data_IF_454239698736
#
_entry.id   IF_454239698736
#
_cell.length_a   1.000
_cell.length_b   1.000
_cell.length_c   1.000
_cell.angle_alpha   90.00
_cell.angle_beta   90.00
_cell.angle_gamma   90.00
#
_symmetry.space_group_name_H-M   'P 1'
#
loop_
_entity.id
_entity.type
_entity.pdbx_description
1 polymer ?
#
# COMPACT_ATOMS: atom_id res chain seq x y z
N UNK A 1 -24.15 -23.72 -0.72
CA UNK A 1 -23.40 -23.82 -1.58
C UNK A 1 -22.10 -24.03 -1.15
N UNK A 2 -21.08 -24.94 -1.35
CA UNK A 2 -20.33 -25.14 -0.94
C UNK A 2 -19.25 -24.36 -2.10
N UNK A 3 -18.52 -23.43 -1.72
CA UNK A 3 -17.69 -22.04 -2.18
C UNK A 3 -16.05 -23.44 -2.83
N UNK A 4 -15.99 -22.83 -3.97
CA UNK A 4 -14.57 -23.50 -4.79
C UNK A 4 -13.43 -23.23 -3.87
N UNK A 5 -12.51 -24.30 -3.71
CA UNK A 5 -11.21 -23.79 -3.04
C UNK A 5 -10.49 -22.48 -3.69
N UNK A 6 -10.61 -22.66 -5.04
CA UNK A 6 -10.48 -21.79 -5.87
C UNK A 6 -11.13 -20.30 -5.49
N UNK A 7 -12.34 -20.04 -5.20
CA UNK A 7 -12.45 -19.31 -4.74
C UNK A 7 -11.79 -18.82 -3.33
N UNK A 8 -11.82 -20.07 -2.46
CA UNK A 8 -11.31 -19.38 -0.85
C UNK A 8 -10.56 -19.11 -1.05
N UNK A 9 -9.21 -19.53 -1.91
CA UNK A 9 -7.76 -18.62 -2.49
C UNK A 9 -7.64 -17.86 -2.40
N UNK A 10 -8.73 -16.99 -3.78
CA UNK A 10 -8.79 -15.97 -4.41
C UNK A 10 -9.06 -15.01 -3.01
N UNK A 11 -10.27 -15.04 -2.22
CA UNK A 11 -10.58 -14.10 -1.02
C UNK A 11 -9.54 -13.91 0.02
N UNK A 12 -8.67 -14.74 -0.09
CA UNK A 12 -7.65 -15.47 0.77
C UNK A 12 -6.76 -13.91 0.62
N UNK A 13 -6.03 -14.36 -1.01
CA UNK A 13 -5.35 -13.63 -1.52
C UNK A 13 -5.65 -11.96 -1.87
N UNK A 14 -6.89 -11.93 -1.65
CA UNK A 14 -7.94 -10.77 -2.21
C UNK A 14 -7.39 -10.05 -4.05
N UNK A 15 -7.60 -11.40 -4.54
CA UNK A 15 -7.71 -10.98 -5.70
C UNK A 15 -9.06 -10.51 -6.02
N UNK A 16 -10.06 -10.73 -5.84
CA UNK A 16 -11.44 -10.25 -5.46
C UNK A 16 -11.15 -8.96 -5.41
N UNK A 17 -10.80 -7.99 -4.61
CA UNK A 17 -10.84 -7.46 -4.83
C UNK A 17 -9.29 -6.02 -4.81
N UNK A 18 -8.76 -5.56 -6.15
CA UNK A 18 -7.80 -5.03 -6.39
C UNK A 18 -7.42 -3.62 -6.02
N UNK A 19 -7.91 -3.05 -5.35
CA UNK A 19 -7.90 -1.97 -4.44
C UNK A 19 -6.30 -2.12 -3.78
N UNK A 20 -5.98 -2.71 -3.08
CA UNK A 20 -4.94 -2.38 -2.48
C UNK A 20 -3.22 -2.93 -2.95
N UNK A 21 -3.74 -3.92 -4.24
CA UNK A 21 -2.76 -3.85 -4.92
C UNK A 21 -2.41 -2.56 -5.82
N UNK A 22 -3.79 -1.93 -6.47
CA UNK A 22 -3.23 -1.22 -7.19
C UNK A 22 -2.44 0.76 -6.29
N UNK A 23 -2.62 0.26 -4.82
CA UNK A 23 -2.24 1.49 -3.68
C UNK A 23 -0.90 1.02 -3.85
N UNK A 24 -0.49 0.24 -3.82
CA UNK A 24 0.68 -0.36 -3.80
C UNK A 24 1.48 -0.30 -5.66
N UNK A 25 1.05 -0.44 -6.70
CA UNK A 25 1.47 -0.27 -7.97
C UNK A 25 2.07 0.99 -7.76
N UNK A 26 0.66 2.05 -8.15
CA UNK A 26 1.16 3.41 -8.27
C UNK A 26 2.44 3.65 -7.94
N UNK A 27 3.24 4.01 -6.34
CA UNK A 27 4.11 4.59 -6.07
C UNK A 27 5.55 3.80 -6.25
N UNK A 28 5.24 2.40 -6.70
CA UNK A 28 6.55 1.68 -7.67
C UNK A 28 6.14 2.22 -8.87
N UNK A 29 4.92 2.46 -9.68
CA UNK A 29 5.05 3.28 -11.15
C UNK A 29 5.89 4.28 -11.24
N UNK A 30 5.49 5.35 -10.01
CA UNK A 30 6.31 6.34 -10.28
C UNK A 30 7.76 6.52 -9.73
N UNK A 31 8.23 5.68 -8.97
CA UNK A 31 9.34 4.86 -8.59
C UNK A 31 9.97 4.73 -10.19
N UNK A 32 9.81 3.48 -10.82
CA UNK A 32 10.29 3.11 -12.22
C UNK A 32 10.43 4.34 -13.08
N UNK A 33 9.29 5.35 -13.66
CA UNK A 33 9.66 6.27 -14.38
C UNK A 33 10.42 7.27 -13.92
N UNK A 34 10.46 7.76 -12.13
CA UNK A 34 11.23 8.63 -11.69
C UNK A 34 12.70 7.97 -12.17
N UNK A 35 13.34 6.93 -11.64
CA UNK A 35 14.66 6.28 -11.91
C UNK A 35 14.91 6.09 -13.10
N UNK A 36 13.69 5.87 -14.53
CA UNK A 36 14.67 5.72 -15.49
C UNK A 36 14.41 7.06 -16.39
N UNK A 37 13.83 7.97 -15.95
CA UNK A 37 13.25 9.20 -16.37
C UNK A 37 13.50 9.11 -17.80
N UNK A 38 12.10 8.18 -18.02
CA UNK A 38 11.26 7.87 -18.77
C UNK A 38 10.37 6.23 -18.77
N UNK A 39 10.38 5.70 -19.78
CA UNK A 39 9.65 4.84 -19.80
C UNK A 39 10.99 3.49 -19.62
N UNK A 40 10.33 2.98 -18.31
CA UNK A 40 11.76 1.57 -17.96
C UNK A 40 11.67 0.76 -18.43
N UNK A 41 12.85 -0.20 -18.43
CA UNK A 41 13.25 -1.00 -19.62
C UNK A 41 11.83 -2.75 -19.30
N UNK A 42 10.90 -3.07 -20.39
CA UNK A 42 9.91 -4.29 -20.29
C UNK A 42 10.30 -5.05 -19.08
N UNK A 43 11.24 -5.50 -18.93
CA UNK A 43 11.93 -6.99 -18.15
C UNK A 43 11.67 -6.32 -16.39
N UNK A 44 11.96 -4.92 -16.18
CA UNK A 44 11.28 -4.63 -14.68
C UNK A 44 10.34 -4.66 -14.53
N UNK A 45 9.79 -3.69 -15.44
CA UNK A 45 8.80 -3.40 -15.31
C UNK A 45 7.03 -4.32 -14.82
N UNK A 46 7.78 -5.53 -15.92
CA UNK A 46 7.36 -6.52 -15.92
C UNK A 46 7.08 -7.54 -14.37
N UNK A 47 8.46 -7.23 -13.95
CA UNK A 47 8.87 -7.73 -12.69
C UNK A 47 8.38 -7.66 -11.51
N UNK A 48 8.59 -6.22 -11.73
CA UNK A 48 7.74 -5.03 -10.47
C UNK A 48 6.24 -5.70 -10.37
N UNK A 49 5.54 -5.46 -11.27
CA UNK A 49 3.72 -5.74 -11.85
C UNK A 49 3.56 -6.88 -11.12
N UNK A 50 4.25 -7.87 -11.47
CA UNK A 50 4.11 -9.28 -11.18
C UNK A 50 4.20 -9.41 -9.62
N UNK A 51 5.38 -8.91 -9.24
CA UNK A 51 6.17 -8.72 -7.74
C UNK A 51 5.14 -8.08 -6.59
N UNK A 52 4.42 -6.86 -7.10
CA UNK A 52 3.51 -6.23 -6.73
C UNK A 52 2.23 -7.02 -6.38
N UNK A 53 1.53 -7.67 -7.17
CA UNK A 53 0.69 -8.42 -6.85
C UNK A 53 0.37 -9.42 -5.65
N UNK A 54 1.89 -10.15 -6.09
CA UNK A 54 2.28 -11.65 -5.62
C UNK A 54 2.29 -11.22 -4.81
N UNK A 55 3.23 -9.91 -3.73
CA UNK A 55 3.39 -9.33 -2.50
C UNK A 55 2.88 -9.19 -1.89
N UNK A 56 1.88 -8.17 -2.20
CA UNK A 56 0.54 -8.08 -1.64
C UNK A 56 -0.43 -8.99 -1.20
N UNK A 57 -0.77 -10.34 -2.48
CA UNK A 57 -1.32 -11.62 -1.66
C UNK A 57 -0.61 -12.34 -1.02
N UNK A 58 0.38 -12.24 -0.99
CA UNK A 58 1.36 -12.76 0.70
C UNK A 58 0.93 -11.89 1.51
N UNK A 59 1.19 -10.69 1.67
CA UNK A 59 0.84 -9.53 2.59
C UNK A 59 -0.66 -9.93 3.36
N UNK A 60 -1.68 -10.75 2.53
CA UNK A 60 -3.01 -10.81 3.02
C UNK A 60 -3.20 -12.16 3.31
N UNK A 61 -2.78 -13.41 3.06
CA UNK A 61 -2.23 -13.94 3.95
C UNK A 61 -1.69 -14.17 5.41
N UNK A 62 -0.83 -13.40 5.19
CA UNK A 62 0.19 -13.85 6.54
C UNK A 62 -0.50 -12.99 7.39
N UNK A 63 -1.32 -11.73 7.16
CA UNK A 63 -2.06 -10.69 7.93
C UNK A 63 -3.09 -11.45 8.27
N UNK A 64 -3.81 -12.26 7.53
CA UNK A 64 -5.37 -13.43 8.00
C UNK A 64 -4.40 -14.16 9.32
N UNK A 65 -3.21 -14.67 8.50
CA UNK A 65 -2.81 -16.61 9.32
C UNK A 65 -2.66 -15.76 10.85
N UNK A 66 -1.96 -14.15 10.94
CA UNK A 66 -1.58 -13.57 12.37
C UNK A 66 -2.84 -13.40 12.88
N UNK A 67 -3.69 -12.91 12.61
CA UNK A 67 -5.38 -12.16 12.95
C UNK A 67 -6.15 -13.81 13.07
N UNK A 68 -6.28 -14.71 12.69
CA UNK A 68 -7.25 -15.72 12.67
C UNK A 68 -7.83 -15.91 13.82
N UNK A 69 -7.14 -15.89 15.04
CA UNK A 69 -7.53 -16.29 16.70
C UNK A 69 -8.73 -14.97 16.74
N UNK A 70 -8.26 -13.57 16.05
CA UNK A 70 -9.17 -12.18 16.56
C UNK A 70 -10.32 -12.10 15.34
N UNK A 71 -10.48 -12.47 14.26
CA UNK A 71 -10.94 -12.32 13.11
C UNK A 71 -12.29 -12.55 13.24
N UNK A 72 -12.51 -13.97 14.23
CA UNK A 72 -13.34 -14.55 14.26
C UNK A 72 -15.09 -13.29 15.03
N UNK A 73 -14.26 -12.53 15.85
CA UNK A 73 -14.89 -11.73 16.64
C UNK A 73 -15.12 -10.28 15.95
N UNK A 74 -14.45 -10.10 14.90
CA UNK A 74 -15.09 -8.94 14.02
C UNK A 74 -15.87 -9.02 13.30
N UNK A 75 -17.03 -8.43 12.87
CA UNK A 75 -18.24 -8.35 11.87
C UNK A 75 -17.38 -8.10 10.47
N UNK A 76 -16.62 -7.56 10.26
CA UNK A 76 -16.11 -7.48 8.71
C UNK A 76 -15.48 -8.47 8.59
N UNK A 77 -14.92 -9.05 9.44
CA UNK A 77 -13.66 -10.31 9.39
C UNK A 77 -13.89 -11.47 9.59
N UNK A 78 -15.15 -11.88 10.14
CA UNK A 78 -15.54 -13.53 10.46
C UNK A 78 -16.05 -14.22 9.35
N UNK A 79 -16.30 -13.71 8.43
CA UNK A 79 -16.63 -14.26 7.12
C UNK A 79 -15.03 -14.58 6.32
N UNK A 80 -14.01 -14.70 6.39
CA UNK A 80 -12.59 -14.35 5.68
C UNK A 80 -12.29 -16.20 5.82
N UNK A 81 -11.87 -16.68 4.64
CA UNK A 81 -11.53 -17.75 4.51
C UNK A 81 -11.00 -18.78 5.81
N UNK A 82 -10.10 -17.81 6.22
CA UNK A 82 -8.96 -18.74 7.39
C UNK A 82 -10.18 -19.27 8.96
N UNK A 83 -10.68 -18.15 9.50
CA UNK A 83 -11.59 -17.96 10.55
C UNK A 83 -13.18 -18.95 10.13
N UNK A 84 -13.44 -19.38 8.67
CA UNK A 84 -14.71 -20.15 8.73
C UNK A 84 -14.05 -21.59 8.35
N UNK A 85 -12.75 -21.66 8.31
CA UNK A 85 -11.97 -22.81 7.65
C UNK A 85 -11.97 -23.01 6.36
N UNK A 86 -12.55 -22.34 5.38
CA UNK A 86 -12.87 -22.59 4.33
C UNK A 86 -11.02 -22.85 3.57
N UNK A 87 -9.89 -22.08 4.09
CA UNK A 87 -9.20 -22.42 4.39
C UNK A 87 -7.73 -22.77 5.21
N UNK A 88 -7.04 -23.95 5.34
CA UNK A 88 -6.36 -24.76 6.42
C UNK A 88 -4.99 -23.28 7.07
N UNK A 89 -4.92 -23.27 7.74
CA UNK A 89 -3.14 -22.73 8.67
C UNK A 89 -2.64 -23.24 7.25
N UNK A 90 -2.17 -24.88 7.36
CA UNK A 90 -1.35 -25.53 6.76
C UNK A 90 -1.16 -24.85 5.11
N UNK A 91 -2.65 -24.86 4.48
CA UNK A 91 -2.39 -24.54 3.33
C UNK A 91 -2.21 -22.94 2.99
N UNK A 92 -2.93 -22.26 3.99
CA UNK A 92 -2.31 -20.68 4.20
C UNK A 92 -0.50 -20.38 4.24
N UNK A 93 0.06 -21.16 4.94
CA UNK A 93 1.33 -21.17 5.10
C UNK A 93 1.96 -21.87 3.96
N UNK A 94 1.80 -22.62 2.84
CA UNK A 94 2.05 -23.25 2.17
C UNK A 94 1.42 -21.91 0.56
N UNK A 95 0.44 -21.22 0.67
CA UNK A 95 0.43 -20.19 -0.22
C UNK A 95 1.41 -19.21 -0.11
N UNK A 96 1.38 -18.62 1.58
CA UNK A 96 2.56 -18.01 1.60
C UNK A 96 3.56 -17.68 1.52
N UNK A 97 4.54 -19.21 0.99
CA UNK A 97 5.58 -19.48 0.95
C UNK A 97 5.63 -19.44 -0.88
N UNK A 98 4.64 -20.01 -1.47
CA UNK A 98 4.88 -20.48 -3.02
C UNK A 98 4.81 -18.83 -3.57
N UNK A 99 3.88 -17.34 -3.05
CA UNK A 99 3.80 -16.43 -3.33
C UNK A 99 5.01 -15.42 -3.00
N UNK A 100 6.27 -15.71 -1.89
CA UNK A 100 7.30 -15.05 -1.68
C UNK A 100 8.77 -16.25 -2.35
N UNK A 101 8.32 -17.22 -2.85
CA UNK A 101 9.75 -17.97 -3.93
C UNK A 101 9.34 -17.89 -5.41
N UNK A 102 8.25 -17.26 -5.79
CA UNK A 102 7.59 -16.36 -6.94
C UNK A 102 8.32 -15.21 -7.05
N UNK A 103 8.07 -14.20 -6.17
CA UNK A 103 8.47 -13.08 -6.22
C UNK A 103 9.85 -13.25 -6.41
N UNK A 104 10.64 -14.00 -5.39
CA UNK A 104 12.20 -14.05 -4.78
C UNK A 104 12.19 -14.63 -6.20
N UNK A 105 12.23 -15.22 -6.89
CA UNK A 105 12.95 -15.92 -7.92
C UNK A 105 12.95 -15.20 -9.26
N UNK A 106 12.03 -14.31 -9.45
CA UNK A 106 11.69 -12.89 -10.40
C UNK A 106 12.73 -12.02 -9.81
N UNK A 107 12.85 -11.77 -8.51
CA UNK A 107 14.39 -10.51 -8.14
C UNK A 107 15.38 -10.99 -8.73
N UNK A 108 15.75 -12.07 -8.23
CA UNK A 108 17.12 -13.03 -8.48
C UNK A 108 17.74 -12.70 -10.04
N UNK A 109 16.77 -12.40 -11.06
CA UNK A 109 16.89 -11.62 -12.40
C UNK A 109 17.33 -10.42 -12.34
N UNK A 110 17.31 -9.66 -11.53
CA UNK A 110 17.79 -8.31 -11.25
C UNK A 110 18.87 -8.20 -10.46
N UNK A 111 19.55 -6.90 -10.54
CA UNK A 111 20.95 -6.95 -9.86
C UNK A 111 21.17 -7.04 -8.10
N UNK A 112 22.18 -6.89 -8.18
CA UNK A 112 22.52 -7.68 -6.59
C UNK A 112 22.20 -6.64 -5.68
N UNK A 113 22.23 -4.97 -6.27
CA UNK A 113 21.27 -4.14 -4.72
C UNK A 113 20.14 -4.25 -4.81
N UNK A 114 19.16 -4.73 -5.52
CA UNK A 114 17.82 -4.88 -5.54
C UNK A 114 17.75 -6.38 -4.63
N UNK A 115 18.23 -7.33 -4.96
CA UNK A 115 18.02 -8.39 -4.08
C UNK A 115 18.64 -8.45 -2.89
N UNK A 116 19.39 -7.77 -2.29
CA UNK A 116 19.81 -7.23 -0.66
C UNK A 116 18.08 -6.45 0.02
N UNK A 117 17.99 -5.56 -1.45
CA UNK A 117 16.92 -4.60 -0.66
C UNK A 117 15.68 -5.76 -0.55
N UNK A 118 15.33 -7.09 -1.87
CA UNK A 118 14.34 -7.50 -1.18
C UNK A 118 14.77 -8.06 -0.20
N UNK A 119 15.41 -8.67 0.60
CA UNK A 119 15.64 -9.36 1.69
C UNK A 119 14.91 -7.91 2.92
N UNK A 120 15.38 -7.16 2.86
CA UNK A 120 14.94 -5.92 3.77
C UNK A 120 13.59 -5.66 3.68
N UNK A 121 12.94 -5.93 2.65
CA UNK A 121 11.51 -5.98 2.40
C UNK A 121 10.62 -7.02 2.48
N UNK A 122 11.08 -7.94 2.41
CA UNK A 122 10.77 -9.46 3.62
C UNK A 122 10.22 -9.13 5.03
N UNK A 123 11.55 -8.64 5.27
CA UNK A 123 11.28 -8.73 6.85
C UNK A 123 10.61 -7.75 7.43
N UNK A 124 10.24 -6.54 6.23
CA UNK A 124 9.21 -5.80 6.49
C UNK A 124 7.80 -5.63 6.59
N UNK A 125 7.77 -6.71 5.61
CA UNK A 125 6.47 -7.48 5.34
C UNK A 125 6.27 -8.29 6.72
N UNK A 126 7.14 -9.13 7.07
CA UNK A 126 6.84 -9.71 8.46
C UNK A 126 6.72 -9.25 9.42
N UNK A 127 7.27 -8.15 10.09
CA UNK A 127 7.03 -7.47 10.80
C UNK A 127 5.70 -6.91 10.85
N UNK A 128 5.22 -6.17 9.73
CA UNK A 128 4.59 -5.19 10.13
C UNK A 128 2.82 -5.77 10.45
N UNK A 129 2.41 -7.09 10.64
CA UNK A 129 1.48 -7.54 10.88
C UNK A 129 0.85 -7.55 12.51
N UNK A 130 2.36 -7.87 12.87
CA UNK A 130 2.71 -7.88 14.99
C UNK A 130 2.53 -6.13 15.19
N UNK A 131 2.99 -4.99 14.53
CA UNK A 131 2.86 -3.42 15.06
C UNK A 131 1.37 -3.38 15.50
N UNK A 132 0.50 -3.31 14.99
CA UNK A 132 -0.95 -3.11 15.62
C UNK A 132 -1.41 -3.47 17.33
N UNK A 133 -0.33 -4.86 17.55
CA UNK A 133 -0.25 -5.09 18.84
C UNK A 133 0.15 -3.87 19.91
N UNK A 134 1.12 -3.37 19.52
CA UNK A 134 1.96 -2.83 20.50
C UNK A 134 2.38 -1.31 20.23
N UNK A 135 2.00 -1.28 19.02
CA UNK A 135 2.09 0.76 19.00
C UNK A 135 0.85 0.97 18.13
N UNK A 136 0.27 2.23 18.61
CA UNK A 136 -1.06 2.99 17.64
C UNK A 136 -0.53 3.94 16.37
N UNK A 137 0.81 3.65 15.91
CA UNK A 137 1.54 3.62 14.37
C UNK A 137 1.79 2.29 13.66
N UNK A 138 0.83 1.57 13.48
CA UNK A 138 0.53 0.52 12.56
C UNK A 138 0.95 0.72 11.18
N UNK A 139 0.29 2.16 11.09
CA UNK A 139 -0.13 2.53 9.35
C UNK A 139 0.97 2.99 9.22
N UNK A 140 2.13 3.72 9.59
CA UNK A 140 3.67 4.09 9.47
C UNK A 140 4.23 3.19 8.84
N UNK A 141 4.44 1.97 9.65
CA UNK A 141 5.18 0.42 9.55
C UNK A 141 4.28 -0.25 8.04
N UNK A 142 3.30 -0.17 7.56
CA UNK A 142 2.45 -0.43 6.84
C UNK A 142 3.27 0.20 5.51
N UNK A 143 2.83 1.44 5.68
CA UNK A 143 3.88 2.66 4.58
C UNK A 143 5.32 2.36 4.18
N UNK A 144 5.60 1.69 5.40
CA UNK A 144 7.46 1.81 4.77
C UNK A 144 7.42 -0.05 4.45
N UNK A 145 6.36 -0.67 4.74
CA UNK A 145 6.39 -2.32 4.04
C UNK A 145 6.49 -1.69 2.41
N UNK A 146 4.89 -1.19 2.51
CA UNK A 146 4.48 -1.19 1.22
C UNK A 146 4.97 -0.38 -0.28
N UNK A 147 5.86 0.93 0.74
CA UNK A 147 6.53 1.49 0.03
C UNK A 147 8.43 0.91 -0.50
N UNK A 148 8.62 -0.06 0.15
CA UNK A 148 9.86 -0.98 -0.04
C UNK A 148 9.98 -1.17 -1.33
N UNK A 149 9.14 -1.31 -2.46
CA UNK A 149 9.48 -0.88 -4.01
C UNK A 149 9.93 -0.13 -4.50
N UNK A 150 10.03 1.59 -3.96
CA UNK A 150 10.59 2.33 -4.40
C UNK A 150 12.16 2.13 -4.23
N UNK A 151 12.76 2.25 -3.07
CA UNK A 151 14.42 1.78 -3.70
C UNK A 151 14.30 0.84 -4.35
N UNK A 152 13.97 -0.36 -4.17
CA UNK A 152 14.28 -1.60 -4.83
C UNK A 152 13.93 -1.08 -6.57
N UNK A 153 12.65 -0.35 -6.64
CA UNK A 153 12.81 0.49 -8.18
C UNK A 153 13.75 1.03 -8.65
N UNK A 154 14.34 2.05 -7.84
CA UNK A 154 15.33 2.86 -8.13
C UNK A 154 17.19 1.77 -8.29
N UNK A 155 16.96 0.83 -7.10
CA UNK A 155 18.07 -0.13 -7.63
C UNK A 155 18.23 -0.80 -8.48
N UNK A 156 17.12 -0.91 -9.12
CA UNK A 156 17.04 -2.03 -10.42
C UNK A 156 17.18 -1.59 -11.62
N UNK A 157 17.08 0.28 -11.35
CA UNK A 157 17.00 0.83 -13.02
C UNK A 157 18.19 1.88 -13.14
N UNK A 158 18.78 2.35 -11.90
CA UNK A 158 19.84 2.98 -11.90
C UNK A 158 21.13 2.38 -11.02
N UNK A 159 20.96 1.59 -10.09
CA UNK A 159 21.89 0.86 -9.60
C UNK A 159 22.44 2.19 -8.14
N UNK A 160 21.28 2.64 -7.98
CA UNK A 160 21.32 4.15 -6.81
C UNK A 160 20.34 4.12 -6.04
N UNK A 161 20.62 5.06 -5.30
CA UNK A 161 19.03 5.34 -4.48
C UNK A 161 19.38 6.54 -3.75
N UNK A 162 19.16 7.63 -4.84
CA UNK A 162 19.53 9.23 -4.85
C UNK A 162 18.34 9.40 -3.90
N UNK A 163 18.86 11.09 -4.11
CA UNK A 163 17.59 11.88 -2.32
C UNK A 163 16.25 11.87 -2.82
N UNK A 164 15.69 11.70 -3.99
CA UNK A 164 14.33 11.57 -4.60
C UNK A 164 13.98 10.50 -4.07
N UNK A 165 14.94 9.53 -4.53
CA UNK A 165 14.14 7.89 -4.05
C UNK A 165 13.64 7.76 -2.64
N UNK A 166 14.60 8.50 -1.87
CA UNK A 166 14.12 8.41 -0.34
C UNK A 166 13.22 9.42 0.17
N UNK A 167 12.63 10.28 -0.82
CA UNK A 167 12.08 11.53 -0.60
C UNK A 167 10.40 11.17 -0.90
N UNK A 168 10.42 10.21 -2.14
CA UNK A 168 9.04 9.90 -2.49
C UNK A 168 9.20 8.40 -1.59
N UNK A 169 9.84 7.79 -0.76
CA UNK A 169 9.63 6.60 0.15
C UNK A 169 8.57 7.24 1.60
N UNK A 170 9.42 8.39 1.62
CA UNK A 170 8.81 9.12 3.02
C UNK A 170 6.80 9.70 2.33
N UNK A 171 7.15 10.34 0.82
CA UNK A 171 5.61 10.81 0.46
C UNK A 171 4.88 9.32 0.24
N UNK A 172 5.55 8.45 0.27
CA UNK A 172 4.47 6.56 -0.09
C UNK A 172 3.57 6.62 2.08
N UNK A 173 5.08 6.44 2.82
CA UNK A 173 4.70 6.81 3.80
C UNK A 173 3.60 7.46 4.54
N UNK A 174 4.18 8.60 4.41
CA UNK A 174 2.46 10.08 4.63
C UNK A 174 1.49 9.27 3.96
N UNK A 175 1.51 8.95 2.49
CA UNK A 175 0.13 8.49 1.70
C UNK A 175 -0.31 7.56 2.71
N UNK A 176 0.67 6.24 3.25
CA UNK A 176 -0.29 4.91 3.57
C UNK A 176 -0.82 5.46 4.84
N UNK A 177 -0.22 6.68 5.27
CA UNK A 177 -0.95 7.07 6.75
C UNK A 177 -2.40 7.39 6.89
N UNK A 178 -2.38 8.83 5.63
CA UNK A 178 -3.32 9.07 5.01
C UNK A 178 -4.53 7.89 4.76
N UNK A 179 -4.20 6.99 3.31
CA UNK A 179 -5.72 6.03 3.14
C UNK A 179 -6.13 5.57 4.64
N UNK A 180 -4.58 4.45 4.90
CA UNK A 180 -4.95 3.07 6.17
C UNK A 180 -5.71 4.24 7.33
N UNK A 181 -5.52 5.51 7.74
CA UNK A 181 -6.23 6.26 8.77
C UNK A 181 -7.84 6.11 8.06
N UNK A 182 -8.33 6.51 7.00
CA UNK A 182 -9.14 6.54 6.55
C UNK A 182 -10.06 5.42 6.63
N UNK A 183 -9.40 3.99 6.59
CA UNK A 183 -9.97 2.46 6.56
C UNK A 183 -9.45 2.53 8.16
N UNK A 184 -9.03 2.82 8.98
CA UNK A 184 -9.13 2.50 10.38
C UNK A 184 -10.35 3.29 11.02
N UNK A 185 -10.51 4.50 10.14
CA UNK A 185 -12.10 4.92 10.88
C UNK A 185 -13.21 4.06 10.66
N UNK A 186 -13.41 3.28 9.76
CA UNK A 186 -14.40 2.32 9.59
C UNK A 186 -14.32 0.98 10.48
N UNK A 187 -13.19 0.75 11.15
CA UNK A 187 -13.12 0.18 12.25
C UNK A 187 -13.48 0.61 13.22
N UNK A 188 -12.82 1.61 13.47
CA UNK A 188 -13.06 2.70 15.04
C UNK A 188 -13.34 1.41 15.85
N UNK A 189 -15.02 1.92 16.13
CA UNK A 189 -15.24 1.38 17.26
C UNK A 189 -15.20 -0.23 17.63
N UNK A 190 -14.90 -1.14 16.34
CA UNK A 190 -14.97 -2.69 16.58
C UNK A 190 -13.44 -2.30 17.15
N UNK A 191 -12.29 -2.08 17.08
CA UNK A 191 -11.07 -1.65 17.24
C UNK A 191 -10.89 -1.57 18.85
N UNK A 192 -11.65 -0.42 19.03
CA UNK A 192 -11.94 0.03 20.67
C UNK A 192 -12.03 -1.35 21.20
N UNK A 193 -13.27 -1.86 20.75
CA UNK A 193 -13.83 -3.31 22.07
C UNK A 193 -12.57 -4.52 21.71
N UNK A 194 -11.84 -4.53 21.31
CA UNK A 194 -10.82 -5.96 21.15
C UNK A 194 -9.49 -5.47 21.16
N UNK A 195 -9.50 -4.23 21.36
CA UNK A 195 -7.97 -3.34 22.19
C UNK A 195 -7.19 -3.14 20.92
N UNK A 196 -7.26 -3.22 19.51
CA UNK A 196 -6.38 -2.87 18.26
C UNK A 196 -5.93 -1.79 18.42
N UNK A 197 -4.95 -1.43 18.09
CA UNK A 197 -4.27 0.17 18.24
C UNK A 197 -4.31 0.39 16.83
N UNK A 198 -4.69 1.96 16.59
CA UNK A 198 -4.63 2.10 15.00
C UNK A 198 -4.63 3.94 14.98
N UNK A 199 -3.63 4.33 14.57
CA UNK A 199 -3.95 6.05 14.12
C UNK A 199 -5.43 6.29 13.91
N UNK A 200 -6.75 6.16 13.61
CA UNK A 200 -7.94 6.51 13.90
C UNK A 200 -8.44 6.86 15.09
N UNK A 201 -8.15 5.61 16.00
CA UNK A 201 -8.06 5.56 17.95
C UNK A 201 -7.09 7.09 18.46
N UNK A 202 -5.53 7.03 17.71
CA UNK A 202 -4.57 7.89 18.42
C UNK A 202 -4.86 9.38 17.98
N UNK A 203 -5.49 9.62 16.90
CA UNK A 203 -5.64 10.91 16.20
C UNK A 203 -7.09 11.72 16.90
N UNK A 204 -7.96 10.13 17.50
CA UNK A 204 -9.30 10.76 18.32
C UNK A 204 -10.37 12.05 17.04
N UNK A 205 -10.48 13.13 18.11
CA UNK A 205 -11.46 14.17 17.31
C UNK A 205 -10.59 14.61 16.35
N UNK A 206 -9.32 14.43 16.50
CA UNK A 206 -8.29 15.45 15.33
C UNK A 206 -8.28 14.45 13.76
N UNK A 207 -8.46 13.59 13.57
CA UNK A 207 -8.55 12.77 12.56
C UNK A 207 -8.58 13.06 11.17
N UNK A 208 -9.41 14.39 10.76
CA UNK A 208 -9.78 14.84 9.88
C UNK A 208 -8.83 15.74 9.37
N UNK A 209 -8.54 16.30 10.40
CA UNK A 209 -7.41 17.77 10.43
C UNK A 209 -5.57 17.02 10.41
N UNK A 210 -5.59 15.95 10.93
CA UNK A 210 -4.70 15.62 10.68
C UNK A 210 -4.43 15.05 9.24
N UNK A 211 -4.91 14.44 8.82
CA UNK A 211 -5.13 13.52 7.78
C UNK A 211 -5.00 14.98 6.51
N UNK A 212 -5.89 16.14 6.23
CA UNK A 212 -6.26 17.07 6.15
C UNK A 212 -4.24 17.76 6.09
N UNK A 213 -3.38 17.82 7.02
CA UNK A 213 -2.29 18.26 6.96
C UNK A 213 -1.52 17.58 6.59
N UNK A 214 -1.08 16.05 6.55
CA UNK A 214 -0.86 14.94 5.85
C UNK A 214 -0.82 14.85 4.56
N UNK A 215 -2.16 15.24 3.65
CA UNK A 215 -2.29 15.79 2.54
C UNK A 215 -1.71 16.42 1.24
N UNK A 216 -1.61 17.52 2.65
CA UNK A 216 -1.10 18.58 2.19
C UNK A 216 0.32 18.66 1.97
N UNK A 217 1.12 17.92 3.00
CA UNK A 217 2.26 17.87 2.70
C UNK A 217 2.84 17.03 2.02
N UNK A 218 1.96 15.65 1.79
CA UNK A 218 2.45 14.77 0.60
C UNK A 218 2.10 15.23 -0.74
N UNK A 219 1.32 16.42 -0.87
CA UNK A 219 1.55 17.42 -2.02
C UNK A 219 2.62 18.04 -2.10
N UNK A 220 3.36 19.01 -1.15
CA UNK A 220 4.05 19.80 -1.05
C UNK A 220 5.28 18.64 -1.38
N UNK A 221 5.52 17.79 -0.53
CA UNK A 221 6.72 16.92 -0.84
C UNK A 221 6.84 16.38 -2.38
N UNK A 222 5.72 16.02 -3.05
CA UNK A 222 5.44 15.54 -4.77
C UNK A 222 5.91 16.95 -5.38
N UNK A 223 5.38 18.18 -5.19
CA UNK A 223 5.40 19.12 -5.57
C UNK A 223 7.17 19.47 -5.45
N UNK A 224 8.24 19.35 -4.52
CA UNK A 224 9.74 19.13 -4.38
C UNK A 224 10.26 18.17 -5.70
N UNK A 225 9.78 17.04 -5.23
CA UNK A 225 10.42 16.25 -6.12
C UNK A 225 9.74 16.08 -7.71
N UNK A 226 8.93 16.69 -7.85
CA UNK A 226 8.79 17.85 -9.57
C UNK A 226 9.88 18.73 -10.00
N UNK A 227 10.25 19.41 -9.16
CA UNK A 227 11.03 20.18 -9.11
C UNK A 227 12.58 20.14 -9.53
N UNK A 228 12.76 18.87 -8.43
CA UNK A 228 14.46 18.31 -7.95
C UNK A 228 14.26 17.24 -9.69
N UNK A 229 13.34 16.87 -9.88
CA UNK A 229 13.80 15.58 -11.22
C UNK A 229 13.11 16.50 -12.67
N UNK A 230 12.64 17.59 -12.27
CA UNK A 230 12.45 18.75 -13.98
C UNK A 230 11.12 18.20 -14.37
N UNK A 231 9.90 17.51 -13.88
CA UNK A 231 8.75 17.28 -14.35
C UNK A 231 7.97 18.66 -14.98
N UNK A 232 7.76 17.96 -15.96
CA UNK A 232 6.62 18.98 -17.32
C UNK A 232 5.49 19.60 -16.29
N UNK A 233 4.85 20.78 -17.27
CA UNK A 233 3.99 21.43 -16.44
C UNK A 233 2.61 20.31 -16.15
N UNK A 234 2.18 19.48 -16.93
CA UNK A 234 1.47 18.33 -16.91
C UNK A 234 1.42 17.43 -15.52
N UNK A 235 2.78 17.08 -14.99
CA UNK A 235 2.74 16.60 -13.56
C UNK A 235 2.31 17.51 -12.63
N UNK A 236 2.10 19.19 -12.69
CA UNK A 236 1.40 20.00 -11.73
C UNK A 236 0.03 20.30 -11.98
N UNK A 237 -0.29 20.10 -13.08
CA UNK A 237 -2.21 20.09 -13.38
C UNK A 237 -2.08 18.34 -12.30
N UNK A 238 -1.46 17.54 -12.53
CA UNK A 238 -1.91 16.19 -11.62
C UNK A 238 -2.02 16.51 -9.97
N UNK A 239 -0.78 17.56 -9.80
CA UNK A 239 -1.00 17.66 -8.10
C UNK A 239 -2.29 18.20 -7.78
N UNK A 240 -2.70 19.56 -8.39
CA UNK A 240 -3.84 20.69 -8.61
C UNK A 240 -5.10 19.04 -8.71
N UNK A 241 -5.21 17.88 -9.73
CA UNK A 241 -5.93 16.89 -9.19
C UNK A 241 -6.15 16.65 -8.64
N UNK A 242 -5.14 16.29 -7.74
CA UNK A 242 -4.75 15.05 -6.55
C UNK A 242 -5.53 15.86 -5.50
N UNK A 243 -5.11 17.37 -5.53
CA UNK A 243 -5.28 18.27 -4.26
C UNK A 243 -7.07 18.78 -4.28
N UNK A 244 -8.19 18.20 -5.47
CA UNK A 244 -9.36 18.18 -5.33
C UNK A 244 -9.39 17.25 -4.89
N UNK A 245 -9.45 15.72 -5.33
CA UNK A 245 -9.69 14.27 -4.77
C UNK A 245 -9.62 14.47 -3.13
N UNK A 246 -8.51 14.95 -2.66
CA UNK A 246 -8.07 15.02 -0.94
C UNK A 246 -9.56 16.16 -0.40
N UNK A 247 -9.50 17.09 -1.06
CA UNK A 247 -11.21 18.16 -0.66
C UNK A 247 -11.96 17.27 -0.69
N UNK A 248 -12.47 16.43 -1.78
CA UNK A 248 -13.55 15.30 -1.69
C UNK A 248 -13.61 14.27 -0.74
N UNK A 249 -12.41 13.89 -0.05
CA UNK A 249 -12.38 12.75 0.94
C UNK A 249 -12.51 13.31 2.02
N UNK A 250 -12.14 14.61 2.23
CA UNK A 250 -12.05 15.82 3.50
C UNK A 250 -13.92 15.77 3.60
N UNK A 251 -14.94 16.23 2.34
CA UNK A 251 -15.94 15.98 2.71
C UNK A 251 -16.67 14.52 2.56
N UNK A 252 -16.00 13.67 2.32
CA UNK A 252 -16.81 12.36 2.59
C UNK A 252 -16.75 12.12 4.23
N UNK A 253 -15.22 12.08 5.14
CA UNK A 253 -15.14 12.04 6.58
C UNK A 253 -15.85 13.04 7.14
N UNK A 254 -16.25 13.61 6.62
CA UNK A 254 -17.32 14.73 7.53
C UNK A 254 -18.18 14.49 8.55
N UNK A 255 -18.60 13.68 8.79
CA UNK A 255 -19.57 12.77 9.58
C UNK A 255 -19.05 11.40 10.13
N UNK A 256 -17.60 11.64 9.65
CA UNK A 256 -17.16 10.14 10.13
C UNK A 256 -18.02 8.11 9.84
N UNK A 257 -18.68 8.68 9.49
CA UNK A 257 -20.22 7.44 8.68
C UNK A 257 -18.98 6.53 8.17
N UNK A 258 -19.15 5.43 8.39
CA UNK A 258 -18.42 4.23 8.22
C UNK A 258 -18.02 4.24 6.41
N UNK A 259 -19.17 3.84 5.53
CA UNK A 259 -19.11 3.77 4.17
C UNK A 259 -18.39 4.97 3.27
N UNK A 260 -18.78 5.95 3.84
CA UNK A 260 -18.44 7.59 3.32
C UNK A 260 -16.60 7.43 3.65
N UNK A 261 -16.51 7.18 5.04
CA UNK A 261 -14.98 7.01 5.29
C UNK A 261 -13.76 5.80 4.48
N UNK A 262 -15.01 4.92 3.86
CA UNK A 262 -14.64 3.73 2.94
C UNK A 262 -14.37 4.33 1.65
N UNK A 263 -14.98 5.03 1.41
CA UNK A 263 -15.05 5.52 -0.20
C UNK A 263 -14.06 6.88 0.02
N UNK A 264 -13.49 7.38 1.02
CA UNK A 264 -12.36 7.78 0.83
C UNK A 264 -11.18 7.32 0.42
N UNK A 265 -11.50 6.30 1.52
CA UNK A 265 -9.82 5.12 1.56
C UNK A 265 -10.34 4.63 -0.03
N UNK A 266 -11.17 4.60 -0.70
CA UNK A 266 -11.35 3.70 -2.59
C UNK A 266 -10.69 4.70 -3.08
N UNK A 267 -11.45 6.23 -2.85
CA UNK A 267 -10.45 7.30 -3.64
C UNK A 267 -9.12 7.70 -4.10
N UNK A 268 -8.11 6.99 -2.70
CA UNK A 268 -7.17 7.02 -3.06
C UNK A 268 -6.56 6.50 -4.68
N UNK A 269 -6.91 5.56 -4.97
CA UNK A 269 -6.84 4.56 -5.93
C UNK A 269 -6.89 5.93 -7.05
N UNK A 270 -7.56 7.01 -7.50
CA UNK A 270 -7.55 7.76 -8.47
C UNK A 270 -6.33 9.03 -8.36
N UNK A 271 -5.97 9.29 -6.98
CA UNK A 271 -4.79 10.04 -6.53
C UNK A 271 -3.64 9.32 -7.25
N UNK A 272 -3.59 8.08 -6.74
CA UNK A 272 -2.12 7.24 -6.92
C UNK A 272 -2.18 7.62 -8.72
N UNK A 273 -3.53 7.08 -9.50
CA UNK A 273 -2.97 6.87 -10.86
C UNK A 273 -3.12 8.26 -11.69
N UNK A 274 -4.06 9.40 -11.02
CA UNK A 274 -3.76 10.64 -11.38
C UNK A 274 -2.08 11.31 -11.48
N UNK A 275 -1.20 11.08 -10.54
CA UNK A 275 -0.01 11.23 -10.36
C UNK A 275 0.81 10.33 -11.03
N UNK A 276 0.49 9.27 -11.43
CA UNK A 276 1.29 8.53 -12.25
C UNK A 276 1.04 8.69 -13.63
N UNK A 277 -0.28 9.40 -14.27
CA UNK A 277 -0.52 9.89 -15.82
C UNK A 277 0.41 11.15 -15.46
N UNK A 278 0.38 12.21 -14.77
CA UNK A 278 0.97 13.06 -15.01
C UNK A 278 2.64 13.00 -15.09
N UNK A 279 2.86 11.91 -14.07
CA UNK A 279 4.35 11.33 -14.33
C UNK A 279 5.13 10.57 -15.67
N UNK A 280 4.23 10.05 -15.83
CA UNK A 280 4.23 9.17 -17.45
C UNK A 280 3.96 10.08 -18.36
N UNK A 281 3.13 10.97 -18.66
CA UNK A 281 2.97 12.22 -19.70
C UNK A 281 4.28 13.32 -19.56
N UNK A 282 5.28 13.28 -18.13
CA UNK A 282 6.25 13.99 -18.07
C UNK A 282 7.12 14.02 -19.17
N UNK A 283 7.17 12.76 -19.46
CA UNK A 283 8.44 11.81 -19.99
C UNK A 283 8.10 11.49 -21.10
N UNK A 284 7.02 11.35 -21.84
CA UNK A 284 6.39 11.40 -22.94
C UNK A 284 7.14 12.90 -24.10
#
# INVERSE_FOLDING_TARGET
MVRSKWQAYSRLMRTDRPIGSLLLLWPTYWALWIAARGVPDWHILIIFTIGVFSMRAAGCVINDFADRKFDGSVERTKNRPLPRGDVTEKEAKILFAVLVLVSFGLVLTLNTMTIWLSVAGLALAWVYPFVKRVSHLPQVVLGAAFGWSIPMAFAAVSESLPAECWLLFAVNIVWSVVYDTQYAMVDRNDDLKIGVKSTAILFGCFDKMIIGILQLVMILMLLWIGLMVNLSGIFYWSLLLAGALFVYQQRLMADRERDPCFQAFMNNNYVGFILFLGMLVSYL
#
